data_IF_938525010389
#
_entry.id   IF_938525010389
#
_cell.length_a   1.000
_cell.length_b   1.000
_cell.length_c   1.000
_cell.angle_alpha   90.00
_cell.angle_beta   90.00
_cell.angle_gamma   90.00
#
_symmetry.space_group_name_H-M   'P 1'
#
loop_
_entity.id
_entity.type
_entity.pdbx_description
1 polymer ?
#
# COMPACT_ATOMS: atom_id res chain seq x y z
N UNK A 1 13.01 -0.28 -14.66
CA UNK A 1 11.72 -1.25 -15.71
C UNK A 1 10.89 -1.41 -14.18
N UNK A 2 9.62 -1.36 -14.59
CA UNK A 2 8.46 -1.93 -13.52
C UNK A 2 8.82 -3.34 -12.84
N UNK A 3 9.66 -4.28 -13.19
CA UNK A 3 10.04 -5.35 -12.89
C UNK A 3 11.13 -5.16 -11.67
N UNK A 4 11.92 -3.95 -11.36
CA UNK A 4 12.98 -3.65 -10.52
C UNK A 4 11.91 -2.72 -9.61
N UNK A 5 11.27 -1.71 -9.61
CA UNK A 5 10.41 -1.16 -8.94
C UNK A 5 9.61 -2.29 -8.19
N UNK A 6 8.86 -3.42 -8.45
CA UNK A 6 8.39 -4.02 -7.88
C UNK A 6 9.86 -5.33 -6.90
N UNK A 7 10.87 -5.26 -7.54
CA UNK A 7 11.39 -6.17 -6.72
C UNK A 7 12.11 -5.13 -5.62
N UNK A 8 12.27 -4.06 -5.71
CA UNK A 8 12.59 -2.81 -4.50
C UNK A 8 11.72 -3.12 -3.51
N UNK A 9 10.28 -2.79 -4.04
CA UNK A 9 9.02 -2.37 -3.49
C UNK A 9 9.50 -4.11 -2.35
N UNK A 10 8.97 -5.30 -3.02
CA UNK A 10 9.15 -6.35 -2.27
C UNK A 10 10.19 -6.58 -1.11
N UNK A 11 11.46 -5.84 -1.13
CA UNK A 11 12.72 -5.90 -0.64
C UNK A 11 12.42 -5.03 0.61
N UNK A 12 12.08 -4.01 0.75
CA UNK A 12 11.62 -2.74 1.49
C UNK A 12 10.29 -3.08 2.45
N UNK A 13 9.64 -3.84 1.33
CA UNK A 13 8.49 -4.49 2.58
C UNK A 13 8.49 -5.64 3.44
N UNK A 14 9.57 -6.27 2.91
CA UNK A 14 10.15 -7.21 3.78
C UNK A 14 10.97 -7.15 5.10
N UNK A 15 11.68 -6.15 4.71
CA UNK A 15 12.61 -5.53 5.60
C UNK A 15 11.92 -4.76 7.06
N UNK A 16 10.71 -3.72 6.21
CA UNK A 16 10.10 -3.11 7.77
C UNK A 16 9.11 -3.71 8.04
N UNK A 17 8.93 -5.04 7.33
CA UNK A 17 7.87 -6.49 8.12
C UNK A 17 8.70 -7.02 9.22
N UNK A 18 10.02 -7.13 8.96
CA UNK A 18 10.90 -8.04 9.80
C UNK A 18 11.07 -7.10 11.42
N UNK A 19 10.94 -6.01 11.22
CA UNK A 19 11.38 -4.84 12.01
C UNK A 19 10.30 -4.84 13.19
N UNK A 20 8.49 -5.20 12.63
CA UNK A 20 7.85 -4.52 13.32
C UNK A 20 7.47 -5.81 13.90
N UNK A 21 7.25 -5.14 15.77
CA UNK A 21 7.02 -5.92 16.76
C UNK A 21 5.52 -6.12 16.52
N UNK A 22 5.03 -5.48 16.28
CA UNK A 22 3.25 -5.77 16.70
C UNK A 22 2.14 -5.61 15.13
N UNK A 23 1.18 -6.39 15.41
CA UNK A 23 0.43 -6.55 14.54
C UNK A 23 -0.38 -5.20 13.81
N UNK A 24 -0.21 -3.93 14.93
CA UNK A 24 -0.75 -2.46 14.17
C UNK A 24 0.93 -1.88 13.10
N UNK A 25 2.05 -2.59 14.19
CA UNK A 25 3.12 -1.71 13.41
C UNK A 25 3.61 -2.35 11.87
N UNK A 26 2.99 -3.80 11.77
CA UNK A 26 3.17 -4.15 10.52
C UNK A 26 1.89 -3.64 9.37
N UNK A 27 1.21 -3.30 9.69
CA UNK A 27 0.40 -2.85 8.67
C UNK A 27 0.64 -1.06 8.55
N UNK A 28 1.13 -0.68 9.55
CA UNK A 28 1.61 1.15 9.09
C UNK A 28 3.34 1.10 8.92
N UNK A 29 4.06 -0.29 8.43
CA UNK A 29 5.21 -0.48 8.19
C UNK A 29 5.08 -0.68 6.19
N UNK A 30 4.01 -1.29 6.14
CA UNK A 30 3.08 -1.60 4.72
C UNK A 30 2.94 -0.29 4.31
N UNK A 31 2.60 0.49 5.11
CA UNK A 31 1.90 1.66 4.55
C UNK A 31 3.34 2.76 3.96
N UNK A 32 4.04 2.83 4.90
CA UNK A 32 4.96 3.42 4.92
C UNK A 32 6.14 3.36 3.90
N UNK A 33 5.91 1.77 3.59
CA UNK A 33 7.07 1.56 2.60
C UNK A 33 6.61 2.39 1.04
N UNK A 34 5.47 2.11 0.99
CA UNK A 34 4.63 2.49 -0.46
C UNK A 34 4.68 3.98 -0.29
N UNK A 35 4.73 4.71 0.59
CA UNK A 35 4.82 6.03 0.43
C UNK A 35 6.98 6.97 0.67
N UNK A 36 7.62 5.71 1.03
CA UNK A 36 9.41 5.96 1.11
C UNK A 36 9.39 7.05 -0.16
N UNK A 37 10.92 7.38 -0.31
CA UNK A 37 11.61 8.47 -0.72
C UNK A 37 11.42 7.31 -2.09
N UNK A 38 11.91 5.74 -2.45
CA UNK A 38 12.14 5.37 -3.48
C UNK A 38 10.95 5.16 -4.14
N UNK A 39 9.36 5.34 -3.76
CA UNK A 39 8.02 4.70 -3.89
C UNK A 39 7.76 6.40 -4.66
N UNK A 40 7.86 7.10 -3.87
CA UNK A 40 6.92 8.61 -4.22
C UNK A 40 7.31 9.35 -4.74
N UNK A 41 8.51 9.20 -5.47
CA UNK A 41 9.19 9.81 -6.63
C UNK A 41 8.55 10.31 -8.26
N UNK A 42 8.10 11.68 -7.95
CA UNK A 42 7.29 11.59 -9.42
C UNK A 42 7.78 10.90 -11.00
N UNK A 43 8.80 10.11 -10.87
CA UNK A 43 9.58 9.49 -11.93
C UNK A 43 8.38 7.89 -11.64
N UNK A 44 8.68 7.39 -10.56
CA UNK A 44 8.45 5.87 -9.92
C UNK A 44 6.97 6.24 -9.81
N UNK A 45 6.25 7.45 -9.34
CA UNK A 45 5.11 7.41 -9.61
C UNK A 45 4.20 7.14 -11.23
N UNK A 46 4.95 8.23 -11.96
CA UNK A 46 4.40 7.95 -13.53
C UNK A 46 4.74 6.76 -13.92
N UNK A 47 5.88 5.77 -13.49
CA UNK A 47 6.21 4.14 -13.86
C UNK A 47 4.85 3.42 -13.48
N UNK A 48 4.77 3.60 -11.94
CA UNK A 48 3.14 3.20 -11.88
C UNK A 48 1.81 3.12 -12.37
N UNK A 49 1.84 4.38 -13.14
CA UNK A 49 0.19 4.46 -13.41
C UNK A 49 0.54 4.17 -15.18
N UNK A 50 1.74 4.35 -15.38
CA UNK A 50 1.87 4.03 -17.09
C UNK A 50 1.60 2.33 -17.29
N UNK A 51 2.49 1.51 -15.89
CA UNK A 51 2.45 0.01 -15.65
C UNK A 51 0.71 -0.26 -15.61
N UNK A 52 -0.05 0.39 -14.84
CA UNK A 52 -1.08 0.41 -14.62
C UNK A 52 -2.66 0.07 -16.02
N UNK A 53 -2.15 1.36 -17.07
CA UNK A 53 -2.69 1.72 -18.65
C UNK A 53 -2.26 0.36 -19.04
N UNK A 54 -0.87 0.07 -19.34
CA UNK A 54 -0.03 -0.70 -20.23
C UNK A 54 -0.59 -2.33 -19.83
N UNK A 55 -0.82 -2.62 -18.02
CA UNK A 55 -1.07 -3.81 -18.15
C UNK A 55 -2.79 -4.04 -18.31
N UNK A 56 -3.44 -3.50 -18.89
CA UNK A 56 -4.97 -3.65 -19.39
C UNK A 56 -4.50 -4.29 -20.73
N UNK A 57 -3.33 -3.93 -21.71
CA UNK A 57 -3.75 -3.94 -22.94
C UNK A 57 -2.10 -5.55 -23.09
N UNK A 58 -1.66 -5.81 -21.98
CA UNK A 58 -0.23 -6.55 -22.17
C UNK A 58 -0.72 -8.14 -21.11
N UNK A 59 -0.89 -9.32 -21.81
CA UNK A 59 -0.92 -10.39 -20.57
C UNK A 59 0.32 -10.54 -19.48
N UNK A 60 1.36 -10.61 -20.13
CA UNK A 60 2.55 -10.82 -19.25
C UNK A 60 2.25 -9.47 -18.17
N UNK A 61 2.21 -8.06 -18.31
CA UNK A 61 2.35 -7.08 -17.38
C UNK A 61 1.23 -7.59 -16.54
N UNK A 62 -0.31 -7.44 -16.65
CA UNK A 62 -1.30 -7.84 -16.45
C UNK A 62 -0.89 -8.97 -15.42
N UNK A 63 -0.75 -10.15 -15.58
CA UNK A 63 0.23 -11.00 -14.22
C UNK A 63 1.13 -10.87 -13.25
N UNK A 64 2.03 -9.37 -13.95
CA UNK A 64 2.59 -8.76 -13.17
C UNK A 64 1.90 -7.77 -11.38
N UNK A 65 0.94 -7.14 -12.08
CA UNK A 65 0.04 -6.20 -11.84
C UNK A 65 -0.95 -7.54 -10.74
N UNK A 66 -1.15 -8.24 -10.91
CA UNK A 66 -1.95 -9.64 -10.00
C UNK A 66 -1.35 -10.09 -8.83
N UNK A 67 0.28 -10.16 -9.45
CA UNK A 67 1.21 -10.24 -7.85
C UNK A 67 1.19 -9.43 -7.17
N UNK A 68 1.60 -7.74 -7.85
CA UNK A 68 1.78 -7.17 -6.96
C UNK A 68 0.57 -6.93 -5.91
N UNK A 69 -0.97 -6.84 -6.64
CA UNK A 69 -2.23 -7.02 -5.83
C UNK A 69 -2.23 -7.83 -4.43
N UNK A 70 -1.85 -8.98 -5.61
CA UNK A 70 -1.89 -10.03 -4.10
C UNK A 70 -0.78 -10.29 -2.79
N UNK A 71 0.06 -9.50 -3.23
CA UNK A 71 1.39 -9.51 -2.13
C UNK A 71 1.14 -8.22 -1.00
N UNK A 72 0.60 -6.92 -1.71
CA UNK A 72 0.12 -5.85 -1.01
C UNK A 72 -1.01 -6.22 0.04
N UNK A 73 -2.16 -6.91 -0.91
CA UNK A 73 -3.36 -7.24 0.44
C UNK A 73 -2.58 -8.64 1.21
N UNK A 74 -1.64 -9.35 1.11
CA UNK A 74 -1.49 -10.42 2.02
C UNK A 74 -0.42 -9.69 2.94
N UNK A 75 0.45 -8.69 2.55
CA UNK A 75 1.06 -8.08 3.42
C UNK A 75 0.60 -7.71 5.05
N UNK A 76 -0.93 -6.73 4.06
CA UNK A 76 -1.50 -5.74 4.94
C UNK A 76 -2.86 -7.23 5.53
N UNK A 77 -3.26 -8.11 5.49
CA UNK A 77 -3.32 -9.01 6.24
C UNK A 77 -2.23 -9.43 7.41
N UNK A 78 -1.19 -9.51 6.63
CA UNK A 78 -0.36 -9.85 8.10
C UNK A 78 -0.10 -9.36 9.05
N UNK A 79 -1.03 -8.11 9.18
CA UNK A 79 -1.07 -7.20 10.79
C UNK A 79 -2.64 -7.59 10.58
N UNK A 80 -3.31 -7.08 10.28
CA UNK A 80 -4.86 -6.52 10.30
C UNK A 80 -5.72 -7.92 11.06
N UNK A 81 -4.95 -9.64 10.55
CA UNK A 81 -5.49 -10.59 11.13
C UNK A 81 -5.05 -10.81 12.49
N UNK A 82 -4.29 -10.23 12.94
CA UNK A 82 -3.72 -10.18 14.73
C UNK A 82 -4.92 -9.50 15.29
N UNK A 83 -5.91 -8.46 14.65
CA UNK A 83 -6.04 -6.76 15.31
C UNK A 83 -8.32 -7.55 15.12
N UNK A 84 -8.39 -8.00 13.76
CA UNK A 84 -9.67 -7.52 13.20
C UNK A 84 -10.03 -9.34 12.52
N UNK A 85 -11.57 -9.60 13.00
CA UNK A 85 -11.98 -11.10 12.31
C UNK A 85 -11.54 -10.77 10.85
N UNK A 86 -11.19 -11.90 10.36
CA UNK A 86 -10.81 -12.25 9.21
C UNK A 86 -11.73 -11.54 7.83
N UNK A 87 -12.89 -12.22 7.88
CA UNK A 87 -13.60 -10.93 7.04
C UNK A 87 -13.80 -9.04 6.73
N UNK A 88 -13.55 -8.81 8.32
CA UNK A 88 -13.39 -7.27 8.37
C UNK A 88 -11.91 -6.91 8.15
N UNK A 89 -10.68 -7.98 8.31
CA UNK A 89 -9.36 -7.96 7.79
C UNK A 89 -9.65 -7.49 6.26
N UNK A 90 -9.85 -8.43 5.36
CA UNK A 90 -9.99 -8.58 4.21
C UNK A 90 -10.36 -7.07 3.62
N UNK A 91 -11.82 -6.77 4.32
CA UNK A 91 -12.00 -4.96 4.09
C UNK A 91 -11.22 -4.30 4.18
N UNK A 92 -10.97 -4.06 5.30
CA UNK A 92 -9.68 -3.32 5.56
C UNK A 92 -8.04 -3.13 4.32
N UNK A 93 -8.04 -4.31 4.40
CA UNK A 93 -6.99 -4.35 3.23
C UNK A 93 -7.38 -3.93 2.32
N UNK A 94 -8.15 -4.25 1.73
CA UNK A 94 -8.86 -3.79 0.13
C UNK A 94 -8.85 -2.43 0.26
N UNK A 95 -9.65 -1.91 1.17
CA UNK A 95 -9.67 -0.32 1.16
C UNK A 95 -8.43 0.67 1.51
N UNK A 96 -7.50 -0.42 2.31
CA UNK A 96 -6.41 0.43 2.15
C UNK A 96 -5.17 0.06 1.17
N UNK A 97 -5.40 -0.70 -0.04
CA UNK A 97 -4.37 -0.56 -1.00
C UNK A 97 -5.72 0.27 -2.01
N UNK A 98 -6.73 0.46 -1.67
CA UNK A 98 -7.42 1.06 -3.02
C UNK A 98 -7.17 2.67 -2.46
N UNK A 99 -6.85 3.38 -1.29
CA UNK A 99 -6.42 4.51 -0.89
C UNK A 99 -4.46 4.95 -1.22
N UNK A 100 -4.15 3.76 -1.13
CA UNK A 100 -2.52 3.63 -1.49
C UNK A 100 -2.35 4.64 -3.02
N UNK A 101 -3.38 3.50 -3.95
CA UNK A 101 -3.20 3.76 -5.61
C UNK A 101 -4.04 4.92 -6.05
N UNK A 102 -5.03 4.98 -5.02
CA UNK A 102 -6.18 6.62 -5.09
C UNK A 102 -5.02 7.73 -5.03
N UNK A 103 -3.88 7.20 -3.98
CA UNK A 103 -3.23 8.64 -3.43
C UNK A 103 -1.87 9.07 -4.51
N UNK A 104 -1.07 7.68 -5.35
CA UNK A 104 -0.33 8.18 -6.38
C UNK A 104 -1.16 8.89 -7.11
N UNK A 105 -2.13 8.37 -7.92
CA UNK A 105 -3.54 9.64 -8.91
C UNK A 105 -3.16 10.74 -8.62
N UNK A 106 -4.21 10.98 -7.06
CA UNK A 106 -3.90 12.21 -6.93
C UNK A 106 -2.54 13.09 -6.96
N UNK A 107 -1.38 12.45 -6.55
CA UNK A 107 -0.13 13.13 -6.61
C UNK A 107 0.34 13.37 -8.12
N UNK A 108 -0.11 12.82 -9.06
CA UNK A 108 0.36 12.70 -10.37
C UNK A 108 -0.15 13.74 -10.95
N UNK A 109 -1.86 14.54 -10.09
CA UNK A 109 -2.53 15.43 -10.97
C UNK A 109 -2.44 16.27 -10.42
N UNK A 110 -1.28 16.67 -9.51
CA UNK A 110 -1.11 17.89 -8.34
C UNK A 110 0.03 17.96 -7.72
N UNK A 111 0.88 19.19 -8.19
CA UNK A 111 1.92 19.79 -7.31
C UNK A 111 1.23 19.92 -5.50
N UNK A 112 2.44 19.53 -4.73
CA UNK A 112 1.98 19.61 -3.60
C UNK A 112 1.10 18.56 -2.82
N UNK A 113 -0.05 19.09 -1.96
CA UNK A 113 -0.59 17.80 -1.53
C UNK A 113 -1.18 17.05 -2.47
N UNK A 114 -1.38 15.61 -2.26
CA UNK A 114 -1.07 15.09 -0.62
C UNK A 114 0.62 14.83 -1.15
N UNK A 115 1.39 14.89 0.02
CA UNK A 115 3.04 14.68 -0.29
C UNK A 115 3.21 13.22 0.44
N UNK A 116 3.41 12.84 0.82
CA UNK A 116 4.06 10.86 1.23
C UNK A 116 3.90 11.30 2.51
N UNK A 117 4.01 12.11 3.26
CA UNK A 117 3.67 12.55 5.26
C UNK A 117 1.92 12.70 5.34
N UNK A 118 1.63 13.57 4.27
CA UNK A 118 0.09 14.14 4.29
C UNK A 118 -0.89 12.63 3.44
N UNK A 119 -0.18 11.88 3.00
CA UNK A 119 -0.64 10.51 2.70
C UNK A 119 -0.40 9.45 3.64
N UNK A 120 0.70 9.26 4.17
CA UNK A 120 0.73 8.09 5.06
C UNK A 120 -0.76 8.92 6.37
N UNK A 121 -0.26 9.84 6.63
CA UNK A 121 -1.50 10.76 7.67
C UNK A 121 -2.95 10.04 7.32
N UNK A 122 -2.98 10.55 6.34
CA UNK A 122 -4.99 10.22 5.73
C UNK A 122 -4.84 8.52 5.79
N UNK A 123 -4.10 7.47 5.65
CA UNK A 123 -4.44 6.40 5.93
C UNK A 123 -4.34 5.85 6.99
N UNK A 124 -3.54 6.14 7.90
CA UNK A 124 -3.37 5.95 9.34
C UNK A 124 -4.19 6.68 10.29
N UNK A 125 -4.82 7.87 9.65
CA UNK A 125 -6.95 7.95 10.41
C UNK A 125 -7.96 7.33 9.84
N UNK A 126 -7.14 6.51 8.57
CA UNK A 126 -8.76 5.71 8.18
C UNK A 126 -8.58 4.51 9.10
N UNK A 127 -7.19 3.89 9.00
CA UNK A 127 -6.89 2.68 9.91
C UNK A 127 -7.55 2.83 11.67
N UNK A 128 -6.90 4.09 12.17
CA UNK A 128 -7.35 4.08 13.35
C UNK A 128 -8.89 4.50 13.66
N UNK A 129 -10.02 4.93 12.58
CA UNK A 129 -11.01 4.58 12.23
C UNK A 129 -11.96 3.71 12.00
N UNK A 130 -11.26 2.67 12.15
CA UNK A 130 -11.48 1.00 11.94
C UNK A 130 -11.06 0.18 12.74
N UNK A 131 -10.00 0.34 13.20
CA UNK A 131 -8.95 -0.29 14.30
C UNK A 131 -10.01 0.15 15.62
N UNK A 132 -9.99 1.57 16.06
CA UNK A 132 -10.29 1.83 16.99
C UNK A 132 -12.00 2.13 17.64
N UNK A 133 -12.82 1.58 16.63
CA UNK A 133 -14.29 0.81 16.67
C UNK A 133 -14.30 -0.08 17.79
N UNK A 134 -13.54 -0.55 18.66
CA UNK A 134 -13.59 -1.95 19.05
C UNK A 134 -12.78 -1.53 20.80
N UNK A 135 -12.55 -0.14 20.92
CA UNK A 135 -12.01 -0.10 22.49
C UNK A 135 -13.17 0.22 23.06
N UNK A 136 -14.11 0.15 22.72
CA UNK A 136 -15.24 0.89 23.94
C UNK A 136 -16.79 -0.68 23.58
N UNK A 137 -16.26 -1.51 23.39
CA UNK A 137 -17.19 -3.16 23.77
C UNK A 137 -16.84 -3.58 24.87
#
# INVERSE_FOLDING_TARGET
TMRHILAELTADTRRALRSASTARQRVSAVVAVNFSDAQFQPETIAAWLAFYVEAQKSPALRRLLKVYARRLHSNLLSGLTGILPRSEADRVAEATAALIDGLYIRRALKDGVPNAATAIALIEDYLETKLGRRSAQ
#
